data_IF_685075859169
#
_entry.id   IF_685075859169
#
_cell.length_a   1.000
_cell.length_b   1.000
_cell.length_c   1.000
_cell.angle_alpha   90.00
_cell.angle_beta   90.00
_cell.angle_gamma   90.00
#
_symmetry.space_group_name_H-M   'P 1'
#
loop_
_entity.id
_entity.type
_entity.pdbx_description
1 polymer ?
#
# COMPACT_ATOMS: atom_id res chain seq x y z
N UNK A 1 26.79 -4.24 -5.17
CA UNK A 1 27.52 -3.23 -4.55
C UNK A 1 26.24 -2.59 -4.39
N UNK A 2 25.37 -1.80 -5.40
CA UNK A 2 23.84 -1.24 -5.30
C UNK A 2 22.85 -1.57 -3.93
N UNK A 3 22.96 -2.91 -3.91
CA UNK A 3 21.73 -3.45 -3.34
C UNK A 3 22.67 -3.44 -1.39
N UNK A 4 23.73 -3.48 -1.26
CA UNK A 4 24.33 -3.02 0.18
C UNK A 4 24.36 -1.70 0.45
N UNK A 5 24.53 -0.94 -0.37
CA UNK A 5 24.19 0.64 -0.44
C UNK A 5 22.99 0.69 0.22
N UNK A 6 22.20 0.34 -0.43
CA UNK A 6 20.43 0.83 -0.19
C UNK A 6 20.02 -0.06 1.26
N UNK A 7 20.36 -1.64 1.23
CA UNK A 7 20.07 -1.59 2.60
C UNK A 7 21.21 -0.99 3.80
N UNK A 8 22.08 -0.49 4.22
CA UNK A 8 22.63 0.50 5.17
C UNK A 8 22.14 1.74 4.64
N UNK A 9 21.64 2.53 3.54
CA UNK A 9 20.47 3.64 3.76
C UNK A 9 19.10 3.56 4.59
N UNK A 10 18.62 2.00 3.93
CA UNK A 10 17.66 1.93 4.50
C UNK A 10 17.84 1.34 6.42
N UNK A 11 18.67 1.19 6.78
CA UNK A 11 19.24 1.02 8.28
C UNK A 11 20.90 1.20 8.24
N UNK A 12 21.16 2.34 8.49
CA UNK A 12 22.76 2.52 8.96
C UNK A 12 23.32 2.00 9.91
N UNK A 13 24.25 1.51 9.45
CA UNK A 13 25.29 0.66 10.10
C UNK A 13 24.64 -0.77 10.33
N UNK A 14 24.10 -1.37 9.50
CA UNK A 14 23.92 -2.43 9.43
C UNK A 14 24.88 -3.47 8.15
N UNK A 15 25.35 -3.15 7.49
CA UNK A 15 26.62 -3.22 6.79
C UNK A 15 27.73 -3.17 7.13
N UNK A 16 28.31 -3.79 7.40
CA UNK A 16 30.10 -3.99 7.94
C UNK A 16 30.67 -3.62 6.23
N UNK A 17 31.10 -2.46 6.29
CA UNK A 17 32.08 -2.37 4.73
C UNK A 17 33.42 -2.82 4.87
N UNK A 18 33.49 -3.37 6.08
CA UNK A 18 35.02 -3.84 6.18
C UNK A 18 35.11 -5.80 5.71
N UNK A 19 33.65 -6.10 5.76
CA UNK A 19 33.54 -7.40 4.61
C UNK A 19 33.06 -7.40 3.61
N UNK A 20 32.83 -5.70 2.84
CA UNK A 20 32.39 -6.11 1.22
C UNK A 20 33.73 -5.53 0.42
N UNK A 21 33.36 -6.75 -0.55
CA UNK A 21 34.89 -6.12 -1.83
C UNK A 21 33.78 -5.26 -2.60
N UNK A 22 34.50 -3.79 -2.40
CA UNK A 22 34.59 -2.44 -3.49
C UNK A 22 34.42 -2.62 -4.69
N UNK A 23 35.22 -2.90 -4.75
CA UNK A 23 35.98 -3.35 -6.25
C UNK A 23 35.85 -5.33 -6.44
N UNK A 24 34.95 -5.80 -7.09
CA UNK A 24 34.95 -7.09 -7.29
C UNK A 24 35.36 -7.21 -8.74
N UNK A 25 36.54 -7.61 -8.60
CA UNK A 25 37.01 -8.16 -9.78
C UNK A 25 36.91 -9.20 -10.72
N UNK A 26 36.19 -10.23 -9.33
CA UNK A 26 36.22 -11.93 -9.91
C UNK A 26 34.60 -12.03 -9.24
N UNK A 27 33.87 -12.74 -10.25
CA UNK A 27 32.63 -13.24 -10.37
C UNK A 27 32.25 -14.10 -8.54
N UNK A 28 33.23 -14.31 -8.01
CA UNK A 28 33.54 -15.25 -6.69
C UNK A 28 33.59 -13.90 -5.81
N UNK A 29 34.04 -12.57 -5.94
CA UNK A 29 33.76 -11.72 -4.71
C UNK A 29 32.52 -11.05 -5.28
N UNK A 30 31.80 -10.94 -5.85
CA UNK A 30 29.99 -10.78 -6.22
C UNK A 30 29.73 -11.79 -5.66
N UNK A 31 29.26 -12.92 -5.98
CA UNK A 31 28.98 -13.86 -5.06
C UNK A 31 29.14 -13.51 -3.66
N UNK A 32 30.01 -13.21 -3.19
CA UNK A 32 30.43 -13.22 -1.36
C UNK A 32 30.33 -12.03 -1.22
N UNK A 33 29.47 -10.77 -1.60
CA UNK A 33 28.86 -9.44 -1.62
C UNK A 33 27.77 -9.67 -1.42
N UNK A 34 26.84 -10.74 -2.56
CA UNK A 34 25.53 -11.00 -2.76
C UNK A 34 25.31 -12.34 -1.44
N UNK A 35 26.26 -13.20 -0.99
CA UNK A 35 25.80 -14.02 0.27
C UNK A 35 25.71 -13.18 1.76
N UNK A 36 26.80 -12.43 1.76
CA UNK A 36 26.50 -11.45 2.93
C UNK A 36 25.30 -9.87 2.70
N UNK A 37 25.14 -10.22 1.95
CA UNK A 37 23.72 -9.17 1.85
C UNK A 37 22.37 -10.07 2.30
N UNK A 38 22.41 -11.60 1.84
CA UNK A 38 21.34 -12.35 1.93
C UNK A 38 20.95 -12.52 3.30
N UNK A 39 22.36 -13.02 4.39
CA UNK A 39 22.56 -12.77 5.60
C UNK A 39 22.10 -11.45 6.55
N UNK A 40 22.13 -10.39 5.96
CA UNK A 40 22.10 -9.38 6.19
C UNK A 40 20.35 -9.11 6.52
N UNK A 41 19.90 -9.85 5.22
CA UNK A 41 18.57 -9.23 5.32
C UNK A 41 17.84 -10.72 6.27
N UNK A 42 18.33 -11.80 6.21
CA UNK A 42 17.22 -12.80 6.97
C UNK A 42 17.62 -12.58 8.28
N UNK A 43 19.18 -12.10 9.00
CA UNK A 43 19.67 -11.34 10.64
C UNK A 43 19.20 -10.55 10.83
N UNK A 44 19.29 -9.66 10.10
CA UNK A 44 19.31 -8.14 10.69
C UNK A 44 17.59 -7.45 10.41
N UNK A 45 17.19 -7.58 9.10
CA UNK A 45 16.11 -7.45 8.55
C UNK A 45 15.18 -8.21 9.20
N UNK A 46 15.29 -9.49 9.27
CA UNK A 46 14.11 -10.49 9.72
C UNK A 46 13.28 -11.07 8.58
N UNK A 47 13.84 -11.01 7.18
CA UNK A 47 13.28 -11.46 6.12
C UNK A 47 13.77 -12.34 5.36
N UNK A 48 13.42 -14.10 5.11
CA UNK A 48 13.90 -14.54 3.80
C UNK A 48 13.55 -14.67 2.66
N UNK A 49 14.36 -14.80 2.18
CA UNK A 49 14.63 -15.53 0.38
C UNK A 49 14.91 -16.57 0.31
N UNK A 50 13.96 -17.82 0.51
CA UNK A 50 14.46 -18.82 0.47
C UNK A 50 14.96 -19.56 -1.32
N UNK A 51 13.78 -18.35 -2.06
CA UNK A 51 13.93 -18.85 -3.86
C UNK A 51 15.72 -17.85 -3.94
N UNK A 52 16.22 -17.27 -3.52
CA UNK A 52 17.17 -16.73 -4.51
C UNK A 52 18.52 -16.86 -3.85
N UNK A 53 19.52 -17.31 -4.29
CA UNK A 53 20.81 -17.61 -4.11
C UNK A 53 21.79 -16.50 -4.22
N UNK A 54 22.33 -16.32 -3.83
CA UNK A 54 23.68 -15.42 -3.94
C UNK A 54 23.86 -15.73 -5.35
N UNK A 55 24.18 -16.59 -6.08
CA UNK A 55 24.48 -16.55 -7.94
C UNK A 55 23.83 -15.68 -8.44
N UNK A 56 22.67 -15.96 -8.21
CA UNK A 56 21.56 -15.48 -8.97
C UNK A 56 20.92 -14.19 -8.95
N UNK A 57 21.74 -13.78 -7.63
CA UNK A 57 22.15 -12.23 -7.62
C UNK A 57 23.23 -12.09 -8.14
N UNK A 58 24.30 -12.20 -8.04
CA UNK A 58 25.44 -11.96 -8.65
C UNK A 58 25.48 -11.98 -10.37
N UNK A 59 24.88 -12.80 -10.73
CA UNK A 59 24.87 -13.36 -12.28
C UNK A 59 23.59 -12.23 -13.07
N UNK A 60 23.05 -11.29 -11.82
CA UNK A 60 21.69 -10.48 -12.42
C UNK A 60 20.80 -10.96 -12.92
N UNK A 61 20.08 -12.44 -12.43
CA UNK A 61 18.94 -12.74 -12.77
C UNK A 61 17.64 -11.54 -12.06
N UNK A 62 17.15 -11.21 -13.13
CA UNK A 62 15.96 -10.44 -12.83
C UNK A 62 15.00 -10.96 -12.11
N UNK A 63 14.55 -11.87 -11.98
CA UNK A 63 13.78 -12.71 -10.93
C UNK A 63 13.64 -12.24 -9.35
N UNK A 64 15.36 -12.75 -9.04
CA UNK A 64 16.23 -12.75 -7.82
C UNK A 64 16.33 -11.40 -7.18
N UNK A 65 16.95 -10.32 -8.27
CA UNK A 65 17.11 -9.25 -8.03
C UNK A 65 15.67 -8.67 -7.55
N UNK A 66 14.75 -8.61 -8.38
CA UNK A 66 13.44 -8.10 -8.18
C UNK A 66 12.46 -8.75 -6.71
N UNK A 67 13.23 -9.98 -6.52
CA UNK A 67 12.34 -10.29 -5.64
C UNK A 67 13.14 -9.54 -4.07
N UNK A 68 14.26 -9.43 -3.98
CA UNK A 68 15.20 -8.72 -3.34
C UNK A 68 14.61 -7.21 -3.30
N UNK A 69 14.63 -6.35 -4.16
CA UNK A 69 14.67 -5.34 -4.43
C UNK A 69 13.09 -4.83 -3.60
N UNK A 70 11.75 -5.85 -3.94
CA UNK A 70 9.95 -6.25 -3.76
C UNK A 70 10.25 -5.92 -2.04
N UNK A 71 11.05 -7.01 -1.29
CA UNK A 71 10.92 -6.96 -0.16
C UNK A 71 11.47 -5.76 0.72
N UNK A 72 13.15 -5.52 0.11
CA UNK A 72 13.73 -4.48 1.02
C UNK A 72 12.55 -3.02 0.35
N UNK A 73 11.46 -2.83 -0.40
CA UNK A 73 10.59 -1.57 -0.34
C UNK A 73 9.73 -2.13 0.44
N UNK A 74 8.94 -3.32 0.55
CA UNK A 74 7.85 -3.09 1.71
C UNK A 74 8.48 -3.07 2.80
N UNK A 75 9.38 -3.82 3.14
CA UNK A 75 10.21 -3.71 4.90
C UNK A 75 9.92 -2.15 4.79
N UNK A 76 10.69 -0.86 4.23
CA UNK A 76 10.74 0.17 3.84
C UNK A 76 9.62 0.77 4.73
N UNK A 77 8.60 0.34 3.49
CA UNK A 77 7.04 1.05 4.18
C UNK A 77 6.43 0.58 5.41
N UNK A 78 6.65 -0.64 5.82
CA UNK A 78 6.01 -1.09 6.59
C UNK A 78 6.71 -0.58 7.97
N UNK A 79 7.88 -0.36 7.74
CA UNK A 79 8.65 0.51 8.92
C UNK A 79 8.02 1.70 9.04
N UNK A 80 8.28 2.65 8.32
CA UNK A 80 7.75 3.98 8.27
C UNK A 80 6.21 3.95 8.62
N UNK A 81 5.04 3.20 8.38
CA UNK A 81 3.90 2.97 8.38
C UNK A 81 3.65 2.38 10.25
N UNK A 82 4.65 1.39 10.44
CA UNK A 82 4.03 1.25 12.20
C UNK A 82 4.88 2.13 13.39
N UNK A 83 5.65 3.15 12.72
CA UNK A 83 6.02 4.23 13.63
C UNK A 83 5.11 4.88 13.22
N UNK A 84 5.02 5.20 12.60
CA UNK A 84 3.76 6.47 12.49
C UNK A 84 2.49 6.05 12.88
N UNK A 85 2.04 4.59 12.69
CA UNK A 85 0.67 3.72 12.37
C UNK A 85 0.77 3.08 13.56
N UNK A 86 0.22 3.30 14.84
CA UNK A 86 0.18 2.19 16.11
C UNK A 86 -0.93 0.97 15.93
N UNK A 87 -1.75 1.38 15.03
CA UNK A 87 -2.82 -0.09 14.77
C UNK A 87 -2.56 -0.59 13.89
N UNK A 88 -1.64 -0.94 13.58
CA UNK A 88 -0.55 -1.92 12.41
C UNK A 88 0.01 -2.98 13.63
N UNK A 89 0.15 -3.02 14.74
CA UNK A 89 0.41 -3.94 15.83
C UNK A 89 0.07 -4.99 15.48
N UNK A 90 0.16 -6.66 14.74
CA UNK A 90 -0.63 -7.43 15.00
C UNK A 90 -1.27 -7.57 13.83
N UNK A 91 -1.38 -6.54 13.14
CA UNK A 91 -2.83 -6.46 12.31
C UNK A 91 -2.28 -7.04 10.55
N UNK A 92 -3.10 -7.15 9.93
CA UNK A 92 -2.75 -6.72 8.09
C UNK A 92 -2.78 -5.62 7.84
N UNK A 93 -2.12 -5.21 6.48
CA UNK A 93 -2.63 -4.44 6.31
C UNK A 93 -3.79 -3.81 5.63
N UNK A 94 -4.41 -4.31 5.06
CA UNK A 94 -5.79 -4.70 4.49
C UNK A 94 -6.90 -4.87 5.52
N UNK A 95 -6.66 -5.34 6.76
CA UNK A 95 -7.14 -5.43 7.81
C UNK A 95 -7.74 -4.04 8.59
N UNK A 96 -6.69 -3.30 8.61
CA UNK A 96 -6.43 -1.70 9.00
C UNK A 96 -7.01 -0.99 8.35
N UNK A 97 -6.83 -0.72 7.22
CA UNK A 97 -7.70 -0.29 5.89
C UNK A 97 -9.01 -0.27 5.86
N UNK A 98 -9.76 -2.08 5.82
CA UNK A 98 -11.22 -2.49 6.00
C UNK A 98 -11.53 -1.77 7.50
N UNK A 99 -10.77 -1.37 8.59
CA UNK A 99 -11.11 -1.11 10.02
C UNK A 99 -11.66 0.92 9.26
N UNK A 100 -10.63 1.34 8.61
CA UNK A 100 -10.90 2.81 8.51
C UNK A 100 -12.41 3.18 6.80
N UNK A 101 -12.21 2.42 7.06
CA UNK A 101 -13.36 2.21 5.56
C UNK A 101 -14.60 1.55 5.93
N UNK A 102 -14.79 0.56 6.97
CA UNK A 102 -15.84 0.54 7.62
C UNK A 102 -16.52 2.10 8.64
N UNK A 103 -14.96 2.44 9.53
CA UNK A 103 -15.55 3.58 10.31
C UNK A 103 -16.05 4.47 9.37
N UNK A 104 -15.36 5.08 8.06
CA UNK A 104 -15.80 6.20 7.01
C UNK A 104 -17.33 5.80 6.84
N UNK A 105 -18.06 4.56 6.86
CA UNK A 105 -19.12 4.21 6.64
C UNK A 105 -19.86 4.76 7.70
N UNK A 106 -20.08 3.85 8.76
CA UNK A 106 -20.90 4.01 10.07
C UNK A 106 -21.08 5.97 10.21
N UNK A 107 -19.76 6.56 10.03
CA UNK A 107 -19.65 7.80 10.43
C UNK A 107 -20.85 8.94 9.19
N UNK A 108 -21.19 8.40 7.99
CA UNK A 108 -21.80 8.76 7.12
C UNK A 108 -22.83 7.78 6.52
N UNK A 109 -24.08 8.01 7.51
CA UNK A 109 -25.07 7.53 6.88
C UNK A 109 -25.82 7.42 5.55
N UNK A 110 -25.66 9.03 4.82
CA UNK A 110 -25.74 8.97 3.75
C UNK A 110 -25.04 8.32 2.29
N UNK A 111 -23.78 7.91 3.01
CA UNK A 111 -23.03 6.80 1.75
C UNK A 111 -23.17 5.69 1.93
N UNK A 112 -23.49 4.90 3.43
CA UNK A 112 -23.82 3.74 3.55
C UNK A 112 -24.98 3.04 3.03
N UNK A 113 -25.96 3.86 2.37
CA UNK A 113 -27.43 3.55 1.76
C UNK A 113 -26.62 3.25 -0.08
N UNK A 114 -25.82 4.25 -0.30
CA UNK A 114 -25.45 4.38 -1.73
C UNK A 114 -24.47 3.35 -2.08
N UNK A 115 -23.49 3.06 -1.21
CA UNK A 115 -22.80 1.80 -1.57
C UNK A 115 -23.14 0.67 -0.88
N UNK A 116 -23.72 0.15 0.33
CA UNK A 116 -24.45 -1.28 0.87
C UNK A 116 -25.67 -1.21 0.01
N UNK A 117 -26.56 -0.29 -0.51
CA UNK A 117 -28.43 -0.74 -1.01
C UNK A 117 -29.27 -1.15 0.35
N UNK A 118 -29.69 -0.07 0.84
CA UNK A 118 -30.50 0.06 2.08
C UNK A 118 -31.95 1.18 1.45
N UNK A 119 -32.81 0.21 1.54
CA UNK A 119 -34.50 0.97 1.20
C UNK A 119 -34.81 2.95 2.05
N UNK A 120 -34.37 3.50 0.55
CA UNK A 120 -35.88 4.22 0.22
C UNK A 120 -35.18 5.47 -0.32
N UNK A 121 -34.87 5.62 -1.55
CA UNK A 121 -35.44 7.12 -2.62
C UNK A 121 -35.00 6.33 -4.01
N UNK A 122 -35.83 6.70 -4.44
CA UNK A 122 -36.34 6.41 -6.03
C UNK A 122 -35.40 6.97 -6.65
N UNK A 123 -34.03 6.70 -7.01
CA UNK A 123 -33.81 6.97 -8.08
C UNK A 123 -32.40 6.02 -8.55
N UNK A 124 -32.56 4.79 -9.34
CA UNK A 124 -31.57 3.58 -9.11
C UNK A 124 -30.17 3.17 -8.90
N UNK A 125 -30.20 2.82 -7.40
CA UNK A 125 -29.59 2.63 -6.47
C UNK A 125 -28.47 1.49 -7.60
N UNK A 126 -27.06 2.15 -7.14
CA UNK A 126 -25.59 1.43 -7.88
C UNK A 126 -25.29 -0.05 -6.65
N UNK A 127 -26.30 -0.99 -6.96
CA UNK A 127 -26.21 -1.90 -5.45
C UNK A 127 -25.47 -3.47 -6.38
N UNK A 128 -24.10 -3.07 -6.63
CA UNK A 128 -23.27 -4.27 -5.86
C UNK A 128 -22.41 -3.75 -4.45
N UNK A 129 -23.46 -4.65 -3.61
CA UNK A 129 -22.31 -4.68 -2.04
C UNK A 129 -21.12 -4.55 -2.33
N UNK A 130 -20.12 -3.29 -1.67
CA UNK A 130 -18.98 -3.54 -1.93
C UNK A 130 -18.66 -4.38 -0.93
N UNK A 131 -18.04 -5.67 -1.53
CA UNK A 131 -17.20 -6.72 -0.79
C UNK A 131 -15.39 -6.18 0.01
N UNK A 132 -15.49 -6.52 1.14
CA UNK A 132 -14.19 -5.94 1.93
C UNK A 132 -13.29 -7.19 1.64
N UNK A 133 -12.30 -6.71 0.77
CA UNK A 133 -11.25 -7.49 0.48
C UNK A 133 -10.21 -8.46 2.18
N UNK A 134 -9.79 -9.56 1.46
CA UNK A 134 -9.53 -9.95 2.65
C UNK A 134 -8.07 -10.23 2.92
N UNK A 135 -7.38 -9.74 1.84
CA UNK A 135 -5.97 -9.75 1.35
C UNK A 135 -6.14 -9.12 -0.15
N UNK A 136 -4.73 -8.76 0.10
CA UNK A 136 -4.24 -7.91 -1.42
C UNK A 136 -4.05 -8.72 -2.70
N UNK A 137 -4.38 -10.17 -2.43
CA UNK A 137 -4.79 -10.50 -3.85
C UNK A 137 -6.17 -11.02 -4.21
N UNK A 138 -6.98 -10.22 -3.66
CA UNK A 138 -8.54 -10.30 -3.73
C UNK A 138 -9.06 -9.79 -4.50
N UNK A 139 -9.62 -10.12 -5.42
CA UNK A 139 -10.29 -10.02 -6.69
C UNK A 139 -10.90 -8.71 -6.85
N UNK A 140 -11.72 -8.96 -5.53
CA UNK A 140 -12.57 -7.54 -5.13
C UNK A 140 -11.80 -6.21 -5.47
N UNK A 141 -10.38 -6.12 -5.09
CA UNK A 141 -9.77 -4.94 -5.37
C UNK A 141 -9.49 -4.55 -7.13
N UNK A 142 -9.54 -5.51 -7.55
CA UNK A 142 -9.60 -4.77 -9.54
C UNK A 142 -10.76 -4.21 -9.87
N UNK A 143 -11.56 -3.98 -9.31
CA UNK A 143 -12.92 -3.21 -9.27
C UNK A 143 -12.70 -1.51 -8.93
N UNK A 144 -11.52 -1.37 -8.09
CA UNK A 144 -10.70 -0.08 -8.03
C UNK A 144 -12.15 0.72 -6.85
N UNK A 145 -13.41 -0.40 -6.73
CA UNK A 145 -14.29 0.47 -5.99
C UNK A 145 -13.84 0.86 -4.34
N UNK A 146 -13.37 -0.25 -3.92
CA UNK A 146 -12.65 -0.39 -2.62
C UNK A 146 -11.56 0.78 -2.25
N UNK A 147 -10.69 0.56 -3.02
CA UNK A 147 -9.81 1.78 -2.86
C UNK A 147 -10.09 3.13 -2.86
N UNK A 148 -10.97 3.65 -4.08
CA UNK A 148 -11.72 4.56 -3.86
C UNK A 148 -12.52 5.01 -2.21
N UNK A 149 -13.10 4.07 -1.66
CA UNK A 149 -13.49 3.65 -0.63
C UNK A 149 -12.73 4.18 0.78
N UNK A 150 -11.24 3.62 0.68
CA UNK A 150 -10.55 3.75 1.44
C UNK A 150 -9.62 4.83 1.09
N UNK A 151 -9.61 5.75 -0.14
CA UNK A 151 -9.09 7.20 0.06
C UNK A 151 -10.19 7.74 0.72
N UNK A 152 -11.62 7.84 0.36
CA UNK A 152 -12.59 8.78 0.75
C UNK A 152 -12.44 8.23 2.50
N UNK A 153 -12.23 7.45 2.59
CA UNK A 153 -12.03 7.58 4.27
C UNK A 153 -10.51 8.22 5.11
N UNK A 154 -9.58 8.25 4.14
CA UNK A 154 -8.68 8.88 4.24
C UNK A 154 -8.81 10.18 4.72
N UNK A 155 -9.15 10.29 3.26
CA UNK A 155 -9.72 12.25 3.39
C UNK A 155 -10.78 12.88 4.52
N UNK A 156 -11.96 12.35 4.56
CA UNK A 156 -12.68 11.79 6.05
C UNK A 156 -11.49 12.31 7.48
N UNK A 157 -10.78 11.08 7.70
CA UNK A 157 -10.49 11.36 8.69
C UNK A 157 -9.07 12.25 8.86
N UNK A 158 -8.99 12.82 7.68
CA UNK A 158 -8.65 14.08 7.74
C UNK A 158 -7.22 14.19 7.62
N UNK A 159 -6.34 14.15 6.74
CA UNK A 159 -4.97 13.96 6.04
C UNK A 159 -3.90 15.09 6.83
N UNK A 160 -3.00 14.69 7.75
CA UNK A 160 -2.60 15.74 8.20
C UNK A 160 -1.47 16.72 7.47
N UNK A 161 -1.42 16.73 6.13
CA UNK A 161 -0.93 17.86 5.22
C UNK A 161 -1.65 18.80 4.08
N UNK A 162 -3.32 18.13 4.91
CA UNK A 162 -4.15 19.00 3.68
C UNK A 162 -5.11 19.91 4.10
N UNK A 163 -5.13 21.13 3.69
CA UNK A 163 -6.08 22.32 3.95
C UNK A 163 -7.44 21.71 4.19
N UNK A 164 -8.40 22.41 4.32
CA UNK A 164 -9.98 22.10 5.02
C UNK A 164 -10.60 22.85 3.15
N UNK A 165 -9.71 23.50 2.18
CA UNK A 165 -10.31 23.52 1.42
C UNK A 165 -10.18 22.65 -0.36
N UNK A 166 -8.98 22.13 0.04
CA UNK A 166 -8.31 21.66 -0.67
C UNK A 166 -9.33 20.34 -0.70
N UNK A 167 -9.15 19.84 0.37
CA UNK A 167 -10.28 18.48 0.84
C UNK A 167 -11.24 18.42 0.60
N UNK A 168 -12.38 19.71 0.49
CA UNK A 168 -13.51 20.15 -0.33
C UNK A 168 -13.41 20.23 -1.55
N UNK A 169 -12.39 20.34 -2.28
CA UNK A 169 -12.33 20.15 -4.09
C UNK A 169 -11.91 19.05 -4.07
N UNK A 170 -11.15 18.40 -3.62
CA UNK A 170 -11.01 16.87 -3.87
C UNK A 170 -11.77 15.56 -3.63
N UNK A 171 -12.76 16.19 -2.91
CA UNK A 171 -14.17 15.13 -2.24
C UNK A 171 -15.31 15.42 -3.53
N UNK A 172 -15.40 16.76 -3.61
CA UNK A 172 -16.61 16.82 -5.05
C UNK A 172 -15.90 16.44 -6.05
N UNK A 173 -14.42 16.57 -7.02
CA UNK A 173 -13.88 16.01 -7.73
C UNK A 173 -14.29 14.01 -7.83
N UNK A 174 -13.98 13.25 -6.81
CA UNK A 174 -14.03 12.25 -6.87
C UNK A 174 -15.67 11.42 -7.04
N UNK A 175 -16.65 12.46 -6.35
CA UNK A 175 -17.94 12.03 -6.59
C UNK A 175 -18.79 12.23 -7.94
N UNK A 176 -18.19 13.43 -8.53
CA UNK A 176 -18.49 14.09 -9.68
C UNK A 176 -17.97 12.63 -11.00
N UNK A 177 -16.25 12.39 -10.71
CA UNK A 177 -15.98 11.86 -11.86
C UNK A 177 -16.58 10.34 -11.14
N UNK A 178 -16.80 9.95 -10.10
CA UNK A 178 -17.64 8.23 -10.12
C UNK A 178 -19.06 8.39 -10.57
N UNK A 179 -19.38 9.36 -10.68
CA UNK A 179 -21.34 9.59 -10.95
C UNK A 179 -21.67 9.74 -12.82
N UNK A 180 -20.48 9.69 -13.26
CA UNK A 180 -20.43 10.00 -14.89
C UNK A 180 -19.98 8.69 -15.90
N UNK A 181 -19.82 7.22 -15.37
CA UNK A 181 -19.90 6.00 -15.93
C UNK A 181 -20.48 4.90 -16.60
N UNK A 182 -20.54 4.84 -17.62
CA UNK A 182 -21.21 3.80 -18.29
C UNK A 182 -20.68 2.73 -18.93
N UNK A 183 -19.43 2.54 -18.92
CA UNK A 183 -19.06 1.39 -19.87
C UNK A 183 -18.15 0.59 -18.96
N UNK A 184 -18.84 -1.13 -18.55
CA UNK A 184 -18.66 -2.10 -18.46
C UNK A 184 -17.33 -2.68 -18.03
N UNK A 185 -16.51 -1.93 -19.34
CA UNK A 185 -14.93 -2.81 -19.09
C UNK A 185 -13.96 -1.70 -18.95
N UNK A 186 -14.01 -0.76 -19.31
CA UNK A 186 -13.22 0.92 -18.32
C UNK A 186 -13.46 0.81 -17.07
N UNK A 187 -14.07 0.62 -16.89
CA UNK A 187 -14.90 1.02 -15.02
C UNK A 187 -13.84 0.85 -14.09
N UNK A 188 -13.15 -0.12 -14.33
CA UNK A 188 -12.02 -0.95 -13.08
C UNK A 188 -11.46 0.19 -13.30
N UNK A 189 -10.71 0.02 -14.56
CA UNK A 189 -9.65 0.68 -14.57
C UNK A 189 -9.40 2.42 -14.41
N UNK A 190 -10.62 2.93 -14.51
CA UNK A 190 -11.45 4.31 -14.48
C UNK A 190 -11.01 4.62 -12.91
N UNK A 191 -11.76 3.59 -12.12
CA UNK A 191 -11.60 3.84 -10.44
C UNK A 191 -10.47 3.76 -10.06
N UNK A 192 -9.68 3.04 -10.12
CA UNK A 192 -8.24 2.71 -9.81
C UNK A 192 -7.31 4.06 -10.29
N UNK A 193 -7.69 4.27 -11.14
CA UNK A 193 -6.77 5.62 -11.69
C UNK A 193 -7.53 7.02 -10.95
N UNK A 194 -8.43 7.31 -10.53
CA UNK A 194 -9.16 8.15 -9.60
C UNK A 194 -8.80 7.93 -8.27
N UNK A 195 -9.01 6.83 -7.73
CA UNK A 195 -8.16 6.75 -6.69
C UNK A 195 -7.09 7.01 -6.44
N UNK A 196 -6.36 6.59 -7.26
CA UNK A 196 -4.75 6.97 -7.25
C UNK A 196 -4.46 8.58 -7.43
N UNK A 197 -4.65 8.85 -8.50
CA UNK A 197 -4.83 10.63 -9.04
C UNK A 197 -5.31 11.20 -7.44
N UNK A 198 -6.21 10.89 -6.91
CA UNK A 198 -6.32 11.55 -5.53
C UNK A 198 -5.24 11.23 -4.01
N UNK A 199 -4.70 9.87 -4.56
CA UNK A 199 -3.91 9.49 -3.14
C UNK A 199 -2.74 10.63 -3.50
N UNK A 200 -2.24 10.68 -4.87
CA UNK A 200 -1.28 11.77 -5.36
C UNK A 200 -1.40 13.37 -4.75
N UNK A 201 -2.30 13.23 -5.14
CA UNK A 201 -2.93 14.95 -4.22
C UNK A 201 -2.82 14.90 -2.64
N UNK A 202 -2.75 14.12 -2.12
CA UNK A 202 -2.56 13.66 -0.61
C UNK A 202 -1.09 13.63 -0.19
N UNK A 203 -0.63 13.59 -1.59
CA UNK A 203 1.09 13.55 -1.45
C UNK A 203 1.38 12.39 -1.22
N UNK A 204 1.02 10.92 -1.86
CA UNK A 204 1.39 9.73 -1.40
C UNK A 204 2.32 9.59 -2.85
N UNK A 205 3.60 9.07 -3.29
CA UNK A 205 4.38 8.98 -3.74
C UNK A 205 4.35 7.77 -4.59
N UNK A 206 3.09 6.91 -4.12
CA UNK A 206 3.43 5.25 -4.97
C UNK A 206 3.57 5.51 -6.34
N UNK A 207 4.34 4.08 -7.24
CA UNK A 207 4.34 4.33 -8.32
C UNK A 207 3.17 2.96 -8.67
N UNK A 208 2.30 3.13 -8.34
CA UNK A 208 1.37 1.91 -8.67
C UNK A 208 0.27 2.94 -9.60
N UNK A 209 0.70 1.81 -10.82
CA UNK A 209 -0.52 2.30 -12.26
C UNK A 209 -2.09 1.50 -11.52
N UNK A 210 -2.77 1.90 -12.59
CA UNK A 210 -4.37 1.22 -12.36
C UNK A 210 -3.90 -0.13 -13.00
N UNK A 211 -3.23 -0.84 -14.00
CA UNK A 211 -3.27 -2.02 -14.49
C UNK A 211 -2.76 -2.91 -13.43
N UNK A 212 -1.82 -2.06 -12.53
CA UNK A 212 -1.35 -3.11 -11.01
C UNK A 212 -1.91 -3.40 -10.69
N UNK A 213 -3.20 -2.70 -10.43
CA UNK A 213 -4.13 -2.99 -9.60
C UNK A 213 -5.30 -3.98 -9.78
N UNK A 214 -5.40 -3.97 -11.30
CA UNK A 214 -6.34 -4.61 -11.92
C UNK A 214 -5.63 -5.95 -12.52
N UNK A 215 -3.73 -6.00 -12.05
CA UNK A 215 -3.21 -7.34 -12.36
C UNK A 215 -3.20 -8.08 -11.03
N UNK A 216 -3.92 -7.76 -10.28
CA UNK A 216 -3.59 -7.90 -8.77
C UNK A 216 -1.82 -8.27 -8.17
N UNK A 217 -1.29 -6.88 -8.83
CA UNK A 217 -0.08 -6.88 -8.26
C UNK A 217 -0.20 -6.14 -6.64
N UNK A 218 -0.14 -7.43 -5.84
CA UNK A 218 -0.23 -7.32 -4.29
C UNK A 218 0.98 -6.91 -3.26
N UNK A 219 2.27 -6.63 -4.16
CA UNK A 219 3.15 -5.89 -3.42
C UNK A 219 2.92 -4.74 -3.41
N UNK A 220 2.75 -4.05 -4.68
CA UNK A 220 2.31 -2.58 -4.62
C UNK A 220 1.30 -1.82 -4.49
N UNK A 221 -0.10 -2.85 -4.42
CA UNK A 221 -1.42 -2.65 -3.53
C UNK A 221 -0.87 -2.43 -1.90
N UNK A 222 0.17 -3.10 -1.59
CA UNK A 222 -0.01 -3.36 0.07
C UNK A 222 0.86 -1.67 0.04
N UNK A 223 2.21 -1.60 -0.81
CA UNK A 223 2.51 -0.61 -0.92
C UNK A 223 1.71 1.29 -0.43
N UNK A 224 0.77 0.75 -1.84
CA UNK A 224 -0.17 1.92 -1.80
C UNK A 224 -0.82 1.88 -0.62
N UNK A 225 -1.16 1.09 -0.20
CA UNK A 225 -2.24 0.87 0.84
C UNK A 225 -1.49 1.76 2.33
N UNK A 226 -0.49 1.16 2.63
CA UNK A 226 0.27 1.72 3.75
C UNK A 226 0.48 3.07 3.68
N UNK A 227 1.25 3.71 2.51
CA UNK A 227 1.96 5.44 2.26
C UNK A 227 -0.30 6.11 2.65
N UNK A 228 -1.18 5.39 2.28
CA UNK A 228 -2.76 5.85 2.73
C UNK A 228 -2.50 5.83 3.99
N UNK A 229 -2.56 4.62 4.49
CA UNK A 229 -2.70 4.63 5.76
C UNK A 229 -1.66 5.56 6.95
N UNK A 230 -0.54 5.69 6.80
CA UNK A 230 0.02 7.17 7.55
C UNK A 230 -0.19 8.25 6.95
N UNK A 231 -0.95 8.34 6.56
CA UNK A 231 -1.57 9.85 6.23
C UNK A 231 -2.50 10.29 7.46
N UNK A 232 -3.23 9.63 7.97
CA UNK A 232 -3.95 9.12 8.72
C UNK A 232 -4.01 9.82 10.43
N UNK A 233 -4.21 10.59 11.45
CA UNK A 233 -3.19 11.15 12.42
C UNK A 233 -3.87 9.90 13.33
N UNK A 234 -3.37 9.85 14.20
CA UNK A 234 -2.99 8.72 15.62
C UNK A 234 -4.08 9.24 15.76
N UNK A 235 -4.64 11.07 16.27
CA UNK A 235 -6.03 10.89 17.06
C UNK A 235 -7.18 10.42 16.14
N UNK A 236 -7.22 10.59 15.42
CA UNK A 236 -8.05 10.09 14.24
C UNK A 236 -8.68 9.03 13.93
N UNK A 237 -7.86 7.93 14.58
CA UNK A 237 -8.33 6.42 14.37
C UNK A 237 -9.28 5.70 15.47
N UNK A 238 -10.18 5.19 14.62
CA UNK A 238 -11.44 4.68 14.78
C UNK A 238 -10.51 3.89 16.67
N UNK A 239 -11.50 4.00 17.58
CA UNK A 239 -11.11 3.18 19.18
C UNK A 239 -10.92 1.75 18.43
N UNK A 240 -9.86 1.74 18.89
CA UNK A 240 -9.24 -0.26 18.97
C UNK A 240 -10.56 -1.15 19.49
N UNK A 241 -11.32 -1.39 18.58
CA UNK A 241 -12.54 -2.78 19.17
C UNK A 241 -11.83 -4.03 20.23
N UNK A 242 -10.46 -3.97 20.24
CA UNK A 242 -9.91 -5.02 20.85
C UNK A 242 -9.65 -4.30 22.67
N UNK A 243 -9.16 -3.18 22.49
CA UNK A 243 -9.27 -2.56 23.71
C UNK A 243 -11.02 -2.72 24.50
N UNK A 244 -11.16 -3.25 25.08
CA UNK A 244 -12.29 -3.30 26.00
C UNK A 244 -11.79 -3.20 27.49
N UNK A 245 -11.86 -2.36 28.00
CA UNK A 245 -11.60 -2.36 29.35
C UNK A 245 -12.46 -2.65 29.81
#
# INVERSE_FOLDING_TARGET
>A
MLLLQLIDSLQPGVVDWALVHREPRRRVQCVLNCALMLELLDRKLGFRCPDVSARNIADAEPRAVRSVIGKLMNWDLLRCALRECPPLAGRTVVGVANMLVEWHIDNEPQKRAQLFGGAHVTQKPMTRRMRMPTTCDDPSLAHGLWLLALVEAVIAAGPQRMDSECRKDLFVWLTESSAGWSGAGSRGVQLCACAIAAAQVLGVQSLIGPEDVLHGRCDLIRAFMIELIALVPRQRWPPDPAIHV
#
